data_IF_919470505210
#
_entry.id   IF_919470505210
#
_cell.length_a   1.000
_cell.length_b   1.000
_cell.length_c   1.000
_cell.angle_alpha   90.00
_cell.angle_beta   90.00
_cell.angle_gamma   90.00
#
_symmetry.space_group_name_H-M   'P 1'
#
loop_
_entity.id
_entity.type
_entity.pdbx_description
1 polymer ?
#
# COMPACT_ATOMS: atom_id res chain seq x y z
N UNK A 1 16.07 -5.96 -0.70
CA UNK A 1 15.13 -7.46 -0.80
C UNK A 1 14.02 -7.13 -0.98
N UNK A 2 13.27 -7.15 -2.23
CA UNK A 2 11.68 -6.95 -2.17
C UNK A 2 10.56 -7.87 -1.03
N UNK A 3 11.30 -8.36 -0.36
CA UNK A 3 10.32 -9.26 0.54
C UNK A 3 11.23 -7.88 1.71
N UNK A 4 12.12 -7.96 2.43
CA UNK A 4 12.10 -6.81 3.30
C UNK A 4 11.83 -5.72 3.40
N UNK A 5 11.78 -4.94 1.69
CA UNK A 5 10.74 -3.96 1.82
C UNK A 5 9.45 -3.95 2.17
N UNK A 6 8.76 -5.11 1.58
CA UNK A 6 7.35 -4.89 2.08
C UNK A 6 6.66 -5.38 3.36
N UNK A 7 8.21 -5.92 3.95
CA UNK A 7 8.18 -6.29 5.81
C UNK A 7 8.05 -5.10 6.21
N UNK A 8 9.16 -4.07 5.74
CA UNK A 8 9.53 -2.75 6.62
C UNK A 8 8.25 -1.91 6.31
N UNK A 9 7.28 -1.76 5.41
CA UNK A 9 6.50 -1.07 5.37
C UNK A 9 5.23 -1.11 5.74
N UNK A 10 5.08 -2.67 5.90
CA UNK A 10 3.66 -3.50 7.12
C UNK A 10 4.32 -3.45 8.45
N UNK A 11 5.48 -3.29 9.02
CA UNK A 11 5.55 -2.88 10.15
C UNK A 11 5.44 -1.56 10.41
N UNK A 12 5.48 -0.80 9.33
CA UNK A 12 6.15 0.79 9.71
C UNK A 12 4.49 1.29 9.75
N UNK A 13 3.18 0.69 9.08
CA UNK A 13 1.92 0.74 9.22
C UNK A 13 1.49 0.44 10.55
N UNK A 14 2.00 -0.39 11.05
CA UNK A 14 1.07 -1.24 11.97
C UNK A 14 2.07 -0.21 13.11
N UNK A 15 3.08 0.03 13.01
CA UNK A 15 3.46 1.15 14.37
C UNK A 15 2.58 2.62 14.30
N UNK A 16 2.41 3.06 13.16
CA UNK A 16 1.36 4.24 13.17
C UNK A 16 0.07 3.68 13.46
N UNK A 17 -0.13 2.71 13.38
CA UNK A 17 -2.10 2.11 14.04
C UNK A 17 -1.83 2.05 15.57
N UNK A 18 -0.48 1.77 16.31
CA UNK A 18 -0.48 1.55 17.80
C UNK A 18 0.07 3.25 18.14
N UNK A 19 0.72 3.74 17.24
CA UNK A 19 1.09 5.17 17.55
C UNK A 19 -0.29 6.10 17.76
N UNK A 20 -1.28 5.96 16.44
CA UNK A 20 -2.32 7.12 16.61
C UNK A 20 -3.70 6.52 16.92
N UNK A 21 -4.60 6.63 18.17
CA UNK A 21 -5.48 5.82 18.79
C UNK A 21 -6.09 6.05 17.92
N UNK A 22 -6.92 4.77 17.78
CA UNK A 22 -8.05 4.18 16.76
C UNK A 22 -9.36 5.01 17.16
N UNK A 23 -9.55 5.79 18.48
CA UNK A 23 -10.83 6.36 19.24
C UNK A 23 -10.73 7.67 17.77
N UNK A 24 -10.06 8.10 17.62
CA UNK A 24 -9.76 9.62 16.93
C UNK A 24 -9.33 9.18 15.77
N UNK A 25 -8.22 8.37 15.06
CA UNK A 25 -7.96 8.23 13.93
C UNK A 25 -8.25 6.49 13.08
N UNK A 26 -8.98 6.42 13.75
CA UNK A 26 -9.32 5.23 12.60
C UNK A 26 -9.41 5.27 11.01
N UNK A 27 -9.25 6.12 10.64
CA UNK A 27 -8.97 6.41 9.01
C UNK A 27 -7.46 5.33 8.98
N UNK A 28 -6.48 5.92 9.28
CA UNK A 28 -4.87 5.10 9.60
C UNK A 28 -4.92 4.08 9.61
N UNK A 29 -6.23 3.49 10.72
CA UNK A 29 -6.18 1.58 10.86
C UNK A 29 -6.95 1.40 9.53
N UNK A 30 -8.09 1.91 9.43
CA UNK A 30 -8.50 0.83 7.64
C UNK A 30 -7.35 1.27 6.86
N UNK A 31 -6.78 2.57 6.45
CA UNK A 31 -5.43 2.46 5.57
C UNK A 31 -4.68 1.20 5.58
N UNK A 32 -4.33 1.50 6.71
CA UNK A 32 -3.09 0.62 6.90
C UNK A 32 -3.50 -0.73 6.83
N UNK A 33 -4.72 -1.33 7.17
CA UNK A 33 -5.55 -2.82 6.99
C UNK A 33 -5.50 -2.96 5.09
N UNK A 34 -6.25 -1.74 4.61
CA UNK A 34 -6.34 -2.09 3.32
C UNK A 34 -5.14 -2.38 2.36
N UNK A 35 -3.87 -1.48 2.71
CA UNK A 35 -2.37 -1.39 2.42
C UNK A 35 -1.77 -2.74 2.33
N UNK A 36 -1.89 -3.56 4.01
CA UNK A 36 -1.19 -4.95 4.42
C UNK A 36 -2.07 -5.57 3.06
N UNK A 37 -3.35 -5.47 3.79
CA UNK A 37 -4.16 -7.34 3.01
C UNK A 37 -4.11 -6.93 1.08
N UNK A 38 -4.00 -5.85 1.14
CA UNK A 38 -3.88 -5.85 -0.66
C UNK A 38 -2.50 -6.59 -0.98
N UNK A 39 -1.04 -5.60 -0.28
CA UNK A 39 0.20 -6.68 -0.70
C UNK A 39 0.47 -8.06 -0.75
N UNK A 40 -0.08 -8.84 0.56
CA UNK A 40 -0.67 -10.03 1.00
C UNK A 40 -1.24 -10.59 -0.31
N UNK A 41 -2.41 -10.13 -0.36
CA UNK A 41 -2.95 -10.71 -2.01
C UNK A 41 -2.90 -10.75 -3.14
N UNK A 42 -1.99 -9.46 -3.48
CA UNK A 42 -1.93 -9.65 -4.80
C UNK A 42 -0.34 -10.39 -5.08
N UNK A 43 0.52 -10.36 -3.92
CA UNK A 43 1.47 -10.83 -4.01
C UNK A 43 1.35 -12.75 -4.11
N UNK A 44 0.03 -13.11 -3.48
CA UNK A 44 -0.45 -14.32 -3.34
C UNK A 44 -0.86 -15.03 -4.44
N UNK A 45 -1.92 -13.86 -5.03
CA UNK A 45 -2.56 -14.16 -6.96
C UNK A 45 -1.47 -13.95 -7.90
N UNK A 46 -0.28 -13.30 -8.07
CA UNK A 46 1.34 -13.16 -8.58
C UNK A 46 1.84 -14.69 -8.46
N UNK A 47 2.05 -15.14 -7.61
CA UNK A 47 2.65 -16.17 -7.53
C UNK A 47 1.77 -17.61 -8.00
N UNK A 48 0.46 -17.86 -7.86
CA UNK A 48 -0.14 -18.88 -8.30
C UNK A 48 -0.20 -18.53 -9.99
N UNK A 49 -0.17 -17.11 -10.10
CA UNK A 49 -0.78 -17.14 -11.74
C UNK A 49 1.03 -17.23 -12.15
N UNK A 50 1.95 -17.42 -11.51
CA UNK A 50 3.51 -17.55 -11.98
C UNK A 50 3.26 -19.26 -12.33
N UNK A 51 2.71 -20.06 -11.18
CA UNK A 51 2.84 -21.44 -11.34
C UNK A 51 1.92 -22.26 -12.55
N UNK A 52 0.67 -21.34 -12.85
CA UNK A 52 0.10 -21.79 -13.98
C UNK A 52 0.74 -21.45 -15.34
N UNK A 53 1.82 -21.16 -15.34
CA UNK A 53 2.47 -20.36 -16.69
C UNK A 53 2.05 -18.96 -16.93
N UNK A 54 1.02 -18.59 -16.81
CA UNK A 54 0.44 -17.27 -17.23
C UNK A 54 0.77 -16.29 -16.22
N UNK A 55 2.09 -15.82 -16.32
CA UNK A 55 2.77 -14.73 -16.15
C UNK A 55 2.06 -13.72 -17.18
N UNK A 56 0.88 -12.96 -16.38
CA UNK A 56 0.23 -11.73 -16.79
C UNK A 56 1.20 -10.77 -16.61
N UNK A 57 1.53 -10.03 -18.05
CA UNK A 57 2.08 -8.72 -17.91
C UNK A 57 1.83 -8.18 -18.00
N UNK A 58 0.84 -7.86 -16.70
CA UNK A 58 -0.07 -6.52 -16.06
C UNK A 58 0.81 -5.24 -16.03
N UNK A 59 1.22 -4.26 -17.17
CA UNK A 59 2.02 -3.66 -16.91
C UNK A 59 1.42 -2.38 -16.47
N UNK A 60 1.45 -2.35 -14.96
CA UNK A 60 1.41 -1.46 -13.81
C UNK A 60 2.49 -0.55 -13.21
N UNK A 61 3.42 -0.51 -14.12
CA UNK A 61 4.95 -0.49 -13.48
C UNK A 61 4.91 0.86 -12.61
N UNK A 62 3.85 1.67 -13.49
CA UNK A 62 4.20 3.29 -12.65
C UNK A 62 3.59 3.69 -12.09
N UNK A 63 2.29 2.82 -12.21
CA UNK A 63 1.08 2.82 -11.15
C UNK A 63 1.50 2.67 -9.48
N UNK A 64 2.57 1.14 -9.14
CA UNK A 64 3.03 1.04 -8.68
C UNK A 64 4.09 1.61 -8.40
N UNK A 65 4.98 2.13 -8.92
CA UNK A 65 6.11 3.48 -8.57
C UNK A 65 5.99 4.49 -8.03
N UNK A 66 4.59 5.17 -8.31
CA UNK A 66 4.12 6.14 -7.67
C UNK A 66 3.21 5.99 -6.69
N UNK A 67 2.59 4.69 -6.06
CA UNK A 67 2.08 4.20 -5.01
C UNK A 67 3.28 4.02 -4.33
N UNK A 68 4.28 3.15 -4.19
CA UNK A 68 5.17 2.76 -3.11
C UNK A 68 6.08 4.59 -2.72
N UNK A 69 6.14 5.16 -3.92
CA UNK A 69 6.54 6.68 -3.55
C UNK A 69 5.61 7.54 -2.04
N UNK A 70 4.52 7.77 -2.88
CA UNK A 70 3.57 7.99 -2.13
C UNK A 70 3.66 7.93 -1.12
N UNK A 71 3.21 6.00 -0.46
CA UNK A 71 3.13 5.63 0.69
C UNK A 71 4.35 5.65 1.68
N UNK A 72 5.65 5.67 1.37
CA UNK A 72 7.28 5.83 1.97
C UNK A 72 6.89 6.99 2.46
N UNK A 73 6.50 8.16 1.65
CA UNK A 73 6.55 9.37 2.24
C UNK A 73 5.42 9.73 2.99
N UNK A 74 4.08 9.33 2.97
CA UNK A 74 3.16 8.98 3.65
C UNK A 74 3.43 9.14 5.71
N UNK A 75 4.28 7.32 5.44
CA UNK A 75 4.79 6.95 6.77
C UNK A 75 5.97 8.10 7.60
N UNK A 76 6.66 8.50 6.30
CA UNK A 76 8.04 9.19 6.83
C UNK A 76 7.19 10.85 8.00
N UNK A 77 6.25 11.17 6.92
CA UNK A 77 5.52 12.24 7.44
C UNK A 77 4.94 11.88 8.88
N UNK A 78 4.20 10.94 8.81
CA UNK A 78 3.61 10.78 9.87
C UNK A 78 4.00 10.28 11.37
N UNK A 79 5.49 9.52 10.75
CA UNK A 79 6.65 9.32 11.63
C UNK A 79 7.17 10.53 12.75
N UNK A 80 7.25 11.26 11.50
CA UNK A 80 8.12 12.81 11.46
C UNK A 80 7.78 13.66 12.72
N UNK A 81 6.67 13.46 13.13
CA UNK A 81 5.47 14.69 14.35
C UNK A 81 6.03 15.90 14.29
N UNK A 82 7.05 16.19 13.39
CA UNK A 82 7.82 18.03 13.42
C UNK A 82 7.24 18.53 12.58
N UNK A 83 7.06 19.58 12.36
CA UNK A 83 6.90 20.65 10.78
C UNK A 83 7.85 20.62 10.09
N UNK A 84 7.55 20.21 8.82
CA UNK A 84 8.90 20.12 7.72
C UNK A 84 8.74 21.44 7.05
N UNK A 85 9.67 22.02 7.17
CA UNK A 85 9.85 23.31 6.46
C UNK A 85 8.29 24.29 6.51
N UNK A 86 7.56 24.56 7.63
CA UNK A 86 6.77 24.81 7.87
C UNK A 86 5.34 24.26 7.63
N UNK A 87 5.56 23.23 6.76
CA UNK A 87 4.02 22.48 6.46
C UNK A 87 4.11 21.62 8.11
N UNK A 88 2.68 21.19 8.21
CA UNK A 88 1.79 20.32 8.54
C UNK A 88 2.34 19.04 8.50
N UNK A 89 3.45 18.21 9.18
CA UNK A 89 3.27 16.89 8.60
C UNK A 89 2.07 16.05 8.93
N UNK A 90 1.72 16.13 9.74
CA UNK A 90 0.83 15.28 10.40
C UNK A 90 -0.56 15.36 8.79
N UNK A 91 -1.30 16.28 8.77
CA UNK A 91 -2.05 16.32 7.37
C UNK A 91 -1.06 16.47 6.35
N UNK A 92 -0.20 16.67 6.07
CA UNK A 92 0.61 16.03 4.91
C UNK A 92 0.59 14.67 4.80
N UNK A 93 1.12 13.63 6.03
CA UNK A 93 0.99 12.56 5.82
C UNK A 93 0.24 11.64 5.73
N UNK A 94 -1.44 12.03 6.35
CA UNK A 94 -2.59 11.71 6.20
C UNK A 94 -2.82 11.71 4.83
N UNK A 95 -2.83 13.15 3.98
CA UNK A 95 -3.41 12.82 2.57
C UNK A 95 -2.70 11.79 1.74
N UNK A 96 -1.71 11.84 2.19
CA UNK A 96 -0.70 11.07 1.21
C UNK A 96 -0.89 9.16 1.65
N UNK A 97 -1.35 9.22 2.89
CA UNK A 97 -1.59 7.72 3.38
C UNK A 97 -3.30 7.48 2.37
N UNK A 98 -3.76 8.66 2.42
CA UNK A 98 -5.02 8.58 1.72
C UNK A 98 -5.23 8.52 0.79
N UNK A 99 -3.98 8.99 0.08
CA UNK A 99 -3.82 8.90 -1.59
C UNK A 99 -2.82 7.56 -1.87
N UNK A 100 -2.09 7.24 -0.91
CA UNK A 100 -1.69 5.54 -1.18
C UNK A 100 -2.55 4.14 -1.01
N UNK A 101 -3.68 4.32 -0.52
CA UNK A 101 -4.67 3.67 -0.08
C UNK A 101 -5.40 3.97 -1.68
N UNK A 102 -5.74 4.87 -1.89
CA UNK A 102 -6.52 4.54 -3.55
C UNK A 102 -5.60 3.84 -4.46
N UNK A 103 -4.65 4.68 -4.51
CA UNK A 103 -3.60 3.63 -5.94
C UNK A 103 -3.13 2.24 -5.57
N UNK A 104 -3.63 1.98 -4.06
CA UNK A 104 -3.33 0.47 -3.81
C UNK A 104 -4.70 -0.23 -3.73
N UNK A 105 -5.96 -0.09 -3.96
CA UNK A 105 -7.14 -0.49 -4.56
C UNK A 105 -7.46 -0.33 -6.01
N UNK A 106 -6.65 0.64 -6.22
CA UNK A 106 -7.06 0.76 -7.77
C UNK A 106 -6.22 -0.45 -8.48
N UNK A 107 -4.81 -0.35 -8.22
CA UNK A 107 -3.71 -1.25 -8.72
C UNK A 107 -4.56 -2.79 -8.25
N UNK A 108 -4.75 -3.06 -7.17
CA UNK A 108 -5.16 -4.51 -6.35
C UNK A 108 -6.34 -4.66 -7.37
N UNK A 109 -7.27 -4.13 -7.99
CA UNK A 109 -8.27 -3.99 -8.89
C UNK A 109 -8.12 -4.91 -10.02
N UNK A 110 -6.82 -3.85 -10.72
CA UNK A 110 -6.73 -4.54 -11.81
C UNK A 110 -5.56 -6.15 -11.69
N UNK A 111 -5.08 -6.02 -10.85
CA UNK A 111 -4.76 -7.57 -10.39
C UNK A 111 -5.82 -8.77 -10.23
N UNK A 112 -7.05 -7.96 -9.69
CA UNK A 112 -7.67 -9.54 -9.38
C UNK A 112 -8.11 -9.26 -10.97
N UNK A 113 -8.60 -8.34 -11.67
CA UNK A 113 -9.67 -8.23 -12.71
C UNK A 113 -8.51 -9.15 -13.76
N UNK A 114 -7.12 -9.52 -13.62
CA UNK A 114 -6.64 -10.16 -14.85
C UNK A 114 -6.70 -11.57 -14.29
N UNK A 115 -6.25 -11.94 -12.64
CA UNK A 115 -6.44 -13.20 -12.02
C UNK A 115 -7.75 -13.85 -12.20
N UNK A 116 -8.97 -13.34 -12.40
CA UNK A 116 -10.40 -13.68 -12.70
C UNK A 116 -10.07 -14.19 -14.71
N UNK A 117 -9.74 -13.61 -15.12
CA UNK A 117 -9.42 -13.81 -16.33
C UNK A 117 -9.16 -15.14 -16.70
N UNK A 118 -8.12 -15.00 -16.23
CA UNK A 118 -6.96 -16.24 -16.03
C UNK A 118 -7.51 -17.52 -15.27
N UNK A 119 -8.37 -17.08 -14.55
CA UNK A 119 -9.02 -18.83 -13.77
C UNK A 119 -10.49 -19.05 -14.83
N UNK A 120 -10.77 -18.25 -15.89
CA UNK A 120 -11.86 -18.51 -17.11
C UNK A 120 -11.46 -19.10 -17.81
N UNK A 121 -10.05 -18.94 -18.61
CA UNK A 121 -8.92 -20.03 -19.55
C UNK A 121 -8.71 -20.86 -19.61
#
# INVERSE_FOLDING_TARGET
DPVADKLMVSVALILLVDFYPTDTHWYITICALIIISREILVSALREWMGTIGQRSTVNVSYIGKVKTFVQVFAILFLLYQQPFFGLPSFEVGVTLLLAATLLTLYSGFIYLKEGVKTFDS
#
